data_IF_017218096008
#
_entry.id   IF_017218096008
#
_cell.length_a   1.000
_cell.length_b   1.000
_cell.length_c   1.000
_cell.angle_alpha   90.00
_cell.angle_beta   90.00
_cell.angle_gamma   90.00
#
_symmetry.space_group_name_H-M   'P 1'
#
loop_
_entity.id
_entity.type
_entity.pdbx_description
1 polymer ?
#
# COMPACT_ATOMS: atom_id res chain seq x y z
N UNK A 1 -37.27 6.59 2.38
CA UNK A 1 -36.01 6.87 3.17
C UNK A 1 -35.35 7.21 3.60
N UNK A 2 -34.37 8.22 4.11
CA UNK A 2 -33.09 9.01 3.64
C UNK A 2 -32.42 7.67 3.84
N UNK A 3 -31.35 7.50 2.98
CA UNK A 3 -29.99 6.90 2.90
C UNK A 3 -29.04 6.94 4.36
N UNK A 4 -29.01 6.18 5.10
CA UNK A 4 -27.84 6.07 5.98
C UNK A 4 -26.39 6.72 6.06
N UNK A 5 -26.21 7.67 7.08
CA UNK A 5 -25.35 8.45 6.84
C UNK A 5 -23.89 7.99 6.86
N UNK A 6 -22.97 8.39 6.00
CA UNK A 6 -21.44 7.50 6.29
C UNK A 6 -20.67 7.54 7.14
N UNK A 7 -21.20 8.98 8.09
CA UNK A 7 -20.52 9.42 9.24
C UNK A 7 -21.37 9.47 10.41
N UNK A 8 -20.52 9.44 11.80
CA UNK A 8 -21.12 9.83 12.97
C UNK A 8 -20.89 11.01 13.27
N UNK A 9 -21.59 11.67 13.97
CA UNK A 9 -21.45 12.97 14.34
C UNK A 9 -20.39 13.15 15.83
N UNK A 10 -19.21 13.76 15.19
CA UNK A 10 -18.08 13.67 16.12
C UNK A 10 -18.37 14.91 17.08
N UNK A 11 -18.49 14.16 18.31
CA UNK A 11 -19.08 15.01 19.76
C UNK A 11 -17.65 15.20 20.04
N UNK A 12 -16.57 14.95 20.28
CA UNK A 12 -15.41 15.41 21.05
C UNK A 12 -15.22 17.12 20.83
N UNK A 13 -14.72 17.81 21.44
CA UNK A 13 -14.16 18.73 21.37
C UNK A 13 -13.12 19.22 20.65
N UNK A 14 -13.34 20.44 19.59
CA UNK A 14 -12.01 20.40 18.80
C UNK A 14 -10.51 21.02 19.55
N UNK A 15 -9.61 21.09 19.32
CA UNK A 15 -8.47 21.14 19.93
C UNK A 15 -8.36 22.23 20.66
N UNK A 16 -7.99 22.90 21.91
CA UNK A 16 -8.35 23.48 22.48
C UNK A 16 -6.51 24.05 22.51
N UNK A 17 -5.37 24.00 22.47
CA UNK A 17 -4.29 24.21 22.47
C UNK A 17 -3.11 23.66 23.58
N UNK A 18 -4.09 23.02 24.53
CA UNK A 18 -3.90 22.46 25.90
C UNK A 18 -2.75 21.10 25.80
N UNK A 19 -2.00 21.00 26.31
CA UNK A 19 -1.08 19.80 26.18
C UNK A 19 -1.95 18.32 26.44
N UNK A 20 -2.35 17.34 25.56
CA UNK A 20 -3.06 16.03 25.62
C UNK A 20 -2.22 14.91 26.00
N UNK A 21 -2.14 14.46 26.74
CA UNK A 21 -1.41 13.14 27.72
C UNK A 21 -2.73 12.00 27.65
N UNK A 22 -2.34 11.02 25.95
CA UNK A 22 -2.64 10.28 26.45
C UNK A 22 -2.80 8.91 26.70
N UNK A 23 -3.71 8.06 27.80
CA UNK A 23 -3.69 6.96 28.51
C UNK A 23 -3.11 5.85 27.24
N UNK A 24 -1.54 5.69 27.75
CA UNK A 24 -0.84 4.56 27.31
C UNK A 24 -1.31 3.33 27.57
N UNK A 25 -1.46 3.35 28.92
CA UNK A 25 -1.96 2.26 29.49
C UNK A 25 -3.05 1.15 28.90
N UNK A 26 -3.88 2.30 28.86
CA UNK A 26 -5.26 1.80 28.35
C UNK A 26 -5.32 1.46 26.86
N UNK A 27 -4.48 2.13 26.19
CA UNK A 27 -4.29 2.58 24.24
C UNK A 27 -3.89 0.77 24.27
N UNK A 28 -2.85 0.58 25.26
CA UNK A 28 -1.90 -0.74 25.54
C UNK A 28 -2.51 -2.35 25.43
N UNK A 29 -3.82 -1.88 26.51
CA UNK A 29 -4.69 -3.12 27.06
C UNK A 29 -5.80 -3.25 25.60
N UNK A 30 -6.21 -1.95 25.15
CA UNK A 30 -7.25 -2.32 23.97
C UNK A 30 -6.55 -2.58 22.69
N UNK A 31 -5.25 -2.89 22.41
CA UNK A 31 -4.42 -2.88 21.35
C UNK A 31 -4.24 -4.63 21.41
N UNK A 32 -3.95 -5.15 22.79
CA UNK A 32 -3.87 -6.42 23.11
C UNK A 32 -5.07 -7.02 22.83
N UNK A 33 -6.02 -6.79 24.13
CA UNK A 33 -7.29 -7.35 23.77
C UNK A 33 -8.30 -7.91 22.40
N UNK A 34 -8.02 -6.65 21.47
CA UNK A 34 -8.12 -6.16 20.04
C UNK A 34 -7.12 -7.79 19.25
N UNK A 35 -5.69 -7.63 19.66
CA UNK A 35 -4.83 -9.18 19.26
C UNK A 35 -5.69 -10.41 19.34
N UNK A 36 -5.60 -10.63 20.89
CA UNK A 36 -6.32 -11.89 20.98
C UNK A 36 -7.22 -12.36 20.77
N UNK A 37 -8.57 -11.40 20.53
CA UNK A 37 -9.84 -11.75 19.44
C UNK A 37 -9.38 -12.40 18.27
N UNK A 38 -8.78 -11.58 17.68
CA UNK A 38 -8.06 -12.01 16.18
C UNK A 38 -7.67 -13.24 16.21
N UNK A 39 -6.71 -12.98 17.40
CA UNK A 39 -5.69 -14.87 17.43
C UNK A 39 -6.84 -15.95 17.73
N UNK A 40 -8.03 -15.63 18.62
CA UNK A 40 -8.89 -16.40 18.39
C UNK A 40 -10.03 -17.00 17.47
N UNK A 41 -10.14 -15.91 16.80
CA UNK A 41 -11.19 -16.22 15.57
C UNK A 41 -9.95 -16.20 14.43
N UNK A 42 -9.38 -15.91 13.94
CA UNK A 42 -8.71 -16.43 12.40
C UNK A 42 -7.90 -17.42 12.35
N UNK A 43 -8.39 -18.34 11.63
CA UNK A 43 -7.87 -19.77 11.71
C UNK A 43 -6.79 -19.57 10.30
N UNK A 44 -5.60 -20.19 10.80
CA UNK A 44 -4.35 -20.42 10.52
C UNK A 44 -4.25 -21.25 9.53
N UNK A 45 -4.55 -21.31 8.09
CA UNK A 45 -4.53 -22.27 7.21
C UNK A 45 -4.80 -21.72 5.94
N UNK A 46 -4.58 -22.38 4.59
CA UNK A 46 -4.42 -22.10 3.36
C UNK A 46 -5.55 -21.00 2.87
N UNK A 47 -7.10 -21.26 3.34
CA UNK A 47 -7.70 -20.75 2.59
C UNK A 47 -7.64 -19.05 3.19
N UNK A 48 -7.30 -19.05 4.16
CA UNK A 48 -7.12 -17.45 4.55
C UNK A 48 -6.03 -16.80 4.52
N UNK A 49 -4.75 -17.50 3.21
CA UNK A 49 -3.66 -16.59 3.06
C UNK A 49 -4.25 -15.81 1.75
N UNK A 50 -5.68 -15.67 1.07
CA UNK A 50 -5.69 -15.01 0.12
C UNK A 50 -5.97 -13.51 -0.02
N UNK A 51 -5.69 -12.50 -0.26
CA UNK A 51 -5.78 -11.20 0.00
C UNK A 51 -4.27 -10.20 0.37
N UNK A 52 -3.15 -11.39 0.96
CA UNK A 52 -2.00 -10.52 1.02
C UNK A 52 -1.55 -10.35 2.29
N UNK A 53 -1.26 -8.86 2.02
CA UNK A 53 -1.19 -7.89 3.16
C UNK A 53 -2.49 -7.21 3.83
N UNK A 54 -3.62 -7.25 2.61
CA UNK A 54 -4.57 -6.15 3.13
C UNK A 54 -5.50 -7.30 3.60
N UNK A 55 -6.12 -8.07 3.36
CA UNK A 55 -7.05 -9.40 3.69
C UNK A 55 -6.38 -10.44 4.30
N UNK A 56 -5.08 -11.02 3.77
CA UNK A 56 -4.84 -12.54 4.28
C UNK A 56 -4.06 -12.19 5.37
N UNK A 57 -3.76 -13.63 5.32
CA UNK A 57 -2.74 -13.92 7.16
C UNK A 57 -1.06 -13.26 6.54
N UNK A 58 -0.83 -12.40 5.87
CA UNK A 58 0.43 -11.31 5.61
C UNK A 58 -0.14 -10.27 6.62
N UNK A 59 -1.16 -9.76 6.45
CA UNK A 59 -1.54 -8.78 7.31
C UNK A 59 -1.65 -8.91 8.82
N UNK A 60 -1.69 -10.09 8.93
CA UNK A 60 -1.76 -10.57 10.94
C UNK A 60 -0.73 -10.69 11.11
N UNK A 61 0.60 -10.92 10.24
CA UNK A 61 2.13 -10.99 10.94
C UNK A 61 2.49 -9.67 10.79
N UNK A 62 2.21 -8.43 9.52
CA UNK A 62 2.55 -7.77 9.95
C UNK A 62 1.96 -6.81 10.98
N UNK A 63 0.94 -6.68 11.38
CA UNK A 63 0.18 -6.22 13.14
C UNK A 63 0.92 -6.81 13.94
N UNK A 64 1.38 -8.12 14.21
CA UNK A 64 2.05 -8.53 15.22
C UNK A 64 3.51 -8.23 15.27
N UNK A 65 3.94 -8.38 14.68
CA UNK A 65 5.43 -7.36 13.63
C UNK A 65 5.47 -5.99 14.58
N UNK A 66 4.50 -4.90 14.43
CA UNK A 66 4.39 -3.72 14.35
C UNK A 66 4.15 -3.41 16.00
N UNK A 67 3.18 -4.76 16.63
CA UNK A 67 3.22 -4.48 17.95
C UNK A 67 4.31 -5.13 19.19
N UNK A 68 5.45 -5.70 18.24
CA UNK A 68 6.22 -6.13 18.65
C UNK A 68 7.44 -5.06 19.67
N UNK A 69 7.45 -3.99 18.72
CA UNK A 69 8.61 -3.12 18.70
C UNK A 69 8.74 -2.35 19.96
N UNK A 70 7.76 -2.29 20.90
CA UNK A 70 7.46 -1.30 22.21
C UNK A 70 6.92 -2.30 23.24
N UNK A 71 7.79 -3.39 23.58
CA UNK A 71 7.19 -4.56 24.44
C UNK A 71 8.53 -4.73 25.53
N UNK A 72 8.45 -5.52 26.15
CA UNK A 72 9.05 -6.35 27.60
C UNK A 72 9.62 -7.55 26.44
N UNK A 73 10.84 -8.10 26.69
CA UNK A 73 11.35 -8.71 26.01
C UNK A 73 10.65 -10.24 25.93
N UNK A 74 10.11 -10.73 27.10
CA UNK A 74 9.30 -11.87 27.22
C UNK A 74 8.21 -12.19 25.93
N UNK A 75 7.09 -10.30 26.06
CA UNK A 75 5.97 -9.69 25.15
C UNK A 75 6.76 -9.96 24.12
N UNK A 76 7.75 -9.37 23.26
CA UNK A 76 8.19 -9.87 22.36
C UNK A 76 8.47 -10.92 21.20
N UNK A 77 9.07 -11.49 22.34
CA UNK A 77 9.48 -13.22 21.71
C UNK A 77 8.20 -13.79 21.74
N UNK A 78 6.87 -13.57 22.42
CA UNK A 78 5.90 -13.90 22.34
C UNK A 78 4.83 -13.79 21.41
N UNK A 79 5.40 -12.66 20.57
CA UNK A 79 4.42 -11.98 19.58
C UNK A 79 5.62 -12.54 18.21
N UNK A 80 6.33 -12.78 18.54
CA UNK A 80 7.19 -13.17 17.32
C UNK A 80 7.23 -14.78 16.54
N UNK A 81 7.07 -15.36 17.91
CA UNK A 81 6.54 -16.85 17.49
C UNK A 81 5.37 -16.86 17.23
N UNK A 82 4.48 -16.24 17.88
CA UNK A 82 3.10 -16.46 17.22
C UNK A 82 3.19 -15.77 15.76
N UNK A 83 3.43 -14.71 15.26
CA UNK A 83 3.11 -13.94 14.09
C UNK A 83 4.27 -15.37 12.59
N UNK A 84 5.41 -15.87 13.55
CA UNK A 84 5.95 -17.07 12.44
C UNK A 84 4.93 -18.27 12.43
N UNK A 85 3.55 -18.55 13.17
CA UNK A 85 2.52 -19.45 13.38
C UNK A 85 1.58 -18.85 11.77
N UNK A 86 1.81 -17.91 11.38
CA UNK A 86 0.57 -16.87 10.33
C UNK A 86 1.59 -17.10 9.42
N UNK A 87 3.07 -16.75 9.58
CA UNK A 87 3.83 -16.44 8.35
C UNK A 87 4.37 -18.02 7.53
N UNK A 88 4.16 -19.66 8.64
CA UNK A 88 4.31 -20.21 8.04
C UNK A 88 3.38 -20.90 6.65
N UNK A 89 2.35 -20.59 6.57
CA UNK A 89 0.91 -20.73 5.58
C UNK A 89 1.11 -20.09 5.16
N UNK A 90 1.46 -18.47 4.90
CA UNK A 90 1.41 -17.19 4.11
C UNK A 90 2.46 -17.90 3.03
N UNK A 91 3.73 -18.14 3.32
CA UNK A 91 4.90 -18.41 2.55
C UNK A 91 5.03 -19.86 1.50
N UNK A 92 3.91 -20.45 1.97
CA UNK A 92 3.85 -21.91 1.73
C UNK A 92 2.81 -21.29 0.91
N UNK A 93 1.73 -20.91 0.71
CA UNK A 93 1.15 -20.51 -0.31
C UNK A 93 1.50 -19.44 -1.36
N UNK A 94 2.20 -18.22 -0.65
CA UNK A 94 2.82 -17.65 -1.75
C UNK A 94 3.75 -18.81 -2.87
N UNK A 95 4.33 -19.43 -2.14
CA UNK A 95 5.98 -20.26 -3.06
C UNK A 95 5.00 -21.29 -4.04
N UNK A 96 3.55 -21.72 -3.59
CA UNK A 96 2.36 -22.26 -4.65
C UNK A 96 2.22 -21.45 -5.66
N UNK A 97 1.56 -20.48 -5.67
CA UNK A 97 1.05 -19.49 -6.91
C UNK A 97 1.97 -18.77 -7.36
N UNK A 98 3.38 -18.93 -6.78
CA UNK A 98 4.49 -18.31 -7.57
C UNK A 98 4.94 -19.26 -8.92
N UNK A 99 4.27 -20.59 -8.67
CA UNK A 99 3.85 -21.21 -10.52
C UNK A 99 3.10 -21.39 -10.88
N UNK A 100 1.64 -20.86 -10.16
CA UNK A 100 0.36 -21.34 -11.07
C UNK A 100 -0.66 -19.89 -10.75
N UNK A 101 -0.22 -18.84 -10.23
CA UNK A 101 -0.95 -17.77 -9.95
C UNK A 101 -0.72 -16.48 -10.93
N UNK A 102 -2.13 -16.04 -11.20
CA UNK A 102 -1.90 -15.00 -12.15
C UNK A 102 -0.83 -13.88 -11.48
N UNK A 103 -0.73 -12.90 -12.57
CA UNK A 103 0.25 -11.94 -12.41
C UNK A 103 0.34 -11.22 -11.14
N UNK A 104 -1.04 -10.85 -11.18
CA UNK A 104 -1.56 -10.20 -9.44
C UNK A 104 -0.94 -10.73 -8.38
N UNK A 105 -1.51 -12.34 -8.31
CA UNK A 105 -1.31 -13.14 -7.14
C UNK A 105 0.55 -13.16 -6.83
N UNK A 106 1.42 -13.36 -8.00
CA UNK A 106 2.41 -13.32 -7.62
C UNK A 106 3.49 -12.18 -7.27
N UNK A 107 2.60 -10.90 -7.64
CA UNK A 107 3.66 -9.85 -7.80
C UNK A 107 3.12 -8.25 -7.23
N UNK A 108 2.20 -8.40 -6.69
CA UNK A 108 1.39 -7.49 -6.05
C UNK A 108 1.61 -7.34 -4.60
N UNK A 109 1.76 -6.14 -4.17
CA UNK A 109 2.28 -5.87 -2.82
C UNK A 109 1.46 -5.81 -1.86
N UNK A 110 0.54 -5.09 -1.65
CA UNK A 110 -0.76 -5.18 -0.80
C UNK A 110 -1.76 -6.83 -0.82
N UNK A 111 -1.88 -7.08 -2.03
CA UNK A 111 -2.46 -8.42 -2.80
C UNK A 111 -1.86 -9.60 -3.09
N UNK A 112 -0.99 -9.59 -2.82
CA UNK A 112 0.11 -10.42 -3.42
C UNK A 112 1.26 -10.78 -2.80
N UNK A 113 1.86 -11.87 -3.34
CA UNK A 113 3.13 -12.65 -2.45
C UNK A 113 4.24 -11.68 -2.71
N UNK A 114 4.18 -10.40 -2.89
CA UNK A 114 5.26 -9.66 -2.87
C UNK A 114 5.35 -9.06 -1.42
N UNK A 115 4.12 -8.77 -0.51
CA UNK A 115 3.59 -8.16 0.83
C UNK A 115 4.14 -9.85 1.71
N UNK A 116 3.25 -11.15 1.11
CA UNK A 116 4.23 -12.12 1.86
C UNK A 116 5.56 -12.33 2.48
N UNK A 117 6.30 -12.20 0.73
CA UNK A 117 7.75 -12.06 1.38
C UNK A 117 8.30 -10.87 2.06
N UNK A 118 7.89 -10.03 1.94
CA UNK A 118 8.30 -8.51 2.53
C UNK A 118 8.10 -8.97 3.95
N UNK A 119 6.85 -9.21 4.34
CA UNK A 119 6.78 -9.38 5.52
C UNK A 119 7.55 -10.21 6.27
N UNK A 120 8.13 -11.75 5.68
CA UNK A 120 8.43 -12.99 6.12
C UNK A 120 9.83 -12.23 6.33
N UNK A 121 11.00 -11.33 5.09
CA UNK A 121 12.26 -10.92 5.60
C UNK A 121 12.15 -10.10 7.27
N UNK A 122 11.19 -9.08 6.95
CA UNK A 122 11.34 -8.12 8.15
C UNK A 122 10.69 -9.34 9.61
N UNK A 123 10.40 -10.54 9.30
CA UNK A 123 9.53 -10.90 10.76
C UNK A 123 11.14 -11.90 11.36
N UNK A 124 11.70 -12.20 9.78
CA UNK A 124 12.94 -13.67 10.10
C UNK A 124 13.96 -12.65 10.31
N UNK A 125 14.24 -11.15 10.53
CA UNK A 125 15.66 -10.33 10.11
C UNK A 125 15.09 -9.83 12.24
N UNK A 126 13.53 -9.83 12.71
CA UNK A 126 13.54 -9.44 14.23
C UNK A 126 13.78 -10.66 14.96
N UNK A 127 13.88 -11.88 13.98
CA UNK A 127 14.36 -12.96 15.09
C UNK A 127 15.32 -13.83 14.81
N UNK A 128 16.89 -12.85 14.60
CA UNK A 128 17.78 -13.04 14.05
C UNK A 128 18.64 -14.47 13.03
N UNK A 129 17.49 -14.25 12.41
CA UNK A 129 17.39 -15.95 10.99
C UNK A 129 17.78 -15.02 9.76
N UNK A 130 19.55 -14.83 9.75
CA UNK A 130 19.92 -14.24 8.36
C UNK A 130 19.22 -15.27 6.99
N UNK A 131 19.00 -16.27 7.02
CA UNK A 131 19.04 -17.51 6.09
C UNK A 131 17.89 -16.91 5.45
N UNK A 132 16.46 -17.19 6.61
CA UNK A 132 15.13 -16.92 6.09
C UNK A 132 14.89 -15.64 5.28
N UNK A 133 15.37 -14.71 6.48
CA UNK A 133 15.14 -13.46 5.63
C UNK A 133 16.26 -13.01 4.45
N UNK A 134 17.18 -13.68 3.90
CA UNK A 134 17.57 -12.88 2.61
C UNK A 134 16.63 -14.02 1.54
N UNK A 135 16.19 -15.15 2.02
CA UNK A 135 15.80 -16.26 1.05
C UNK A 135 14.14 -14.87 0.80
N UNK A 136 13.76 -14.58 1.87
CA UNK A 136 12.47 -13.78 1.36
C UNK A 136 12.97 -12.52 0.82
N UNK A 137 14.02 -11.89 1.26
CA UNK A 137 14.35 -10.96 0.05
C UNK A 137 14.21 -11.22 -1.39
N UNK A 138 15.16 -12.14 -1.37
CA UNK A 138 15.30 -12.43 -3.02
C UNK A 138 14.71 -12.96 -3.86
N UNK A 139 13.63 -13.46 -2.88
CA UNK A 139 12.21 -14.01 -3.57
C UNK A 139 11.71 -12.88 -3.95
N UNK A 140 11.16 -11.22 -2.85
CA UNK A 140 10.43 -9.81 -2.88
C UNK A 140 11.78 -9.46 -4.64
N UNK A 141 12.65 -9.33 -4.52
CA UNK A 141 13.54 -9.31 -5.18
C UNK A 141 13.16 -9.61 -7.07
N UNK A 142 12.87 -10.64 -6.75
CA UNK A 142 12.77 -11.55 -8.36
C UNK A 142 11.51 -10.89 -9.03
N UNK A 143 10.93 -10.59 -8.10
CA UNK A 143 9.52 -10.41 -9.05
C UNK A 143 9.84 -8.78 -9.29
N UNK A 144 10.64 -7.56 -9.62
CA UNK A 144 10.88 -6.30 -10.17
C UNK A 144 10.93 -6.81 -11.47
N UNK A 145 11.33 -7.79 -12.67
CA UNK A 145 10.98 -7.82 -14.22
C UNK A 145 9.97 -7.89 -14.26
N UNK A 146 8.99 -8.65 -13.01
CA UNK A 146 7.30 -8.66 -13.34
C UNK A 146 7.09 -7.76 -13.79
N UNK A 147 7.29 -6.15 -13.08
CA UNK A 147 6.62 -5.10 -12.88
C UNK A 147 6.83 -4.43 -13.73
N UNK A 148 8.10 -4.29 -14.08
CA UNK A 148 8.77 -3.76 -15.34
C UNK A 148 8.31 -3.02 -16.42
N UNK A 149 7.60 -3.66 -17.41
CA UNK A 149 7.32 -4.17 -18.46
C UNK A 149 6.39 -3.11 -19.00
N UNK A 150 6.49 -2.08 -19.50
CA UNK A 150 5.33 -0.86 -19.39
C UNK A 150 3.64 -1.51 -19.10
N UNK A 151 3.47 -2.60 -20.21
CA UNK A 151 2.35 -3.22 -19.89
C UNK A 151 1.87 -4.77 -19.21
N UNK A 152 2.26 -4.61 -18.22
CA UNK A 152 2.27 -6.02 -17.72
C UNK A 152 0.80 -6.42 -17.06
N UNK A 153 0.22 -5.22 -16.80
CA UNK A 153 -0.84 -5.58 -16.36
C UNK A 153 -1.99 -5.12 -17.55
N UNK A 154 -3.08 -5.69 -17.69
CA UNK A 154 -4.18 -5.05 -19.08
C UNK A 154 -5.47 -4.61 -18.23
N UNK A 155 -5.42 -4.78 -16.83
CA UNK A 155 -6.39 -3.69 -16.71
C UNK A 155 -5.84 -2.37 -15.79
N UNK A 156 -4.48 -1.93 -16.05
CA UNK A 156 -4.23 -1.37 -15.37
C UNK A 156 -2.74 -1.58 -13.99
N UNK A 157 -1.68 -0.84 -14.30
CA UNK A 157 -0.86 -1.33 -13.63
C UNK A 157 0.15 -0.94 -12.55
N UNK A 158 0.01 0.06 -12.38
CA UNK A 158 0.96 1.61 -11.72
C UNK A 158 -0.03 1.59 -10.14
N UNK A 159 -0.74 0.78 -9.90
CA UNK A 159 -1.76 1.81 -8.63
C UNK A 159 -1.11 1.22 -7.12
N UNK A 160 -1.70 1.14 -6.21
CA UNK A 160 -1.34 0.83 -5.11
C UNK A 160 -1.37 -0.54 -4.60
N UNK A 161 -2.65 -1.19 -4.72
CA UNK A 161 -3.18 -2.09 -3.84
C UNK A 161 -2.05 -3.60 -4.87
N UNK A 162 -1.93 -3.37 -6.40
CA UNK A 162 -1.27 -4.44 -7.07
C UNK A 162 -0.55 -3.98 -7.80
N UNK A 163 -0.41 -2.88 -8.61
CA UNK A 163 1.02 -2.00 -9.64
C UNK A 163 2.14 -1.75 -8.81
N UNK A 164 3.13 -0.76 -9.64
CA UNK A 164 4.03 -0.85 -9.29
C UNK A 164 4.01 0.32 -8.45
N UNK A 165 3.20 1.21 -8.01
CA UNK A 165 3.22 1.57 -6.97
C UNK A 165 3.63 1.24 -5.68
N UNK A 166 2.82 0.12 -5.36
CA UNK A 166 2.37 -0.89 -4.46
C UNK A 166 3.92 -1.15 -4.06
N UNK A 167 4.57 -2.25 -5.20
CA UNK A 167 6.15 -2.77 -5.38
C UNK A 167 6.64 -1.71 -4.91
N UNK A 168 6.73 -0.82 -5.27
CA UNK A 168 8.09 0.41 -4.89
C UNK A 168 7.78 1.07 -3.70
N UNK A 169 6.29 0.90 -3.07
CA UNK A 169 6.05 1.55 -1.74
C UNK A 169 6.69 -0.11 -0.52
N UNK A 170 6.72 -1.55 -1.22
CA UNK A 170 7.20 -2.10 -0.32
C UNK A 170 8.76 -2.23 -0.46
N UNK A 171 9.31 -1.74 -1.33
CA UNK A 171 11.01 -1.34 -1.67
C UNK A 171 11.36 -0.37 -0.26
N UNK A 172 10.45 0.44 0.07
CA UNK A 172 10.85 1.36 0.43
C UNK A 172 10.68 0.91 2.01
N UNK A 173 9.59 0.41 2.19
CA UNK A 173 9.41 -0.04 2.84
C UNK A 173 10.47 -1.09 4.26
N UNK A 174 10.23 -1.82 3.31
CA UNK A 174 11.71 -3.24 3.11
C UNK A 174 13.17 -2.52 3.60
N UNK A 175 13.59 -1.43 2.56
CA UNK A 175 15.18 -0.64 3.07
C UNK A 175 15.26 -0.24 4.22
N UNK A 176 14.00 0.84 5.04
CA UNK A 176 13.45 1.20 6.09
C UNK A 176 13.84 0.37 7.79
N UNK A 177 12.76 -0.86 7.26
CA UNK A 177 12.96 -2.18 8.50
C UNK A 177 14.36 -2.69 8.52
N UNK A 178 14.97 -2.81 7.79
CA UNK A 178 15.83 -4.07 7.41
C UNK A 178 17.54 -3.07 6.93
N UNK A 179 17.54 -1.65 7.00
CA UNK A 179 18.29 -0.50 6.73
C UNK A 179 19.35 -1.46 5.69
N UNK A 180 19.13 -2.24 4.45
CA UNK A 180 19.88 -2.53 3.17
C UNK A 180 19.13 -2.22 2.38
N UNK A 181 20.04 -1.88 1.25
CA UNK A 181 19.37 -1.93 -0.13
C UNK A 181 18.79 -3.57 -0.65
N UNK A 182 17.09 -3.74 -1.01
CA UNK A 182 16.40 -4.36 -1.45
C UNK A 182 16.74 -4.75 -3.43
N UNK A 183 17.18 -3.78 -3.84
CA UNK A 183 16.98 -3.75 -5.48
C UNK A 183 18.18 -2.82 -5.28
N UNK A 184 18.58 -3.10 -7.08
CA UNK A 184 20.10 -2.38 -7.72
C UNK A 184 18.91 -1.24 -7.96
N UNK A 185 19.57 0.37 -8.23
CA UNK A 185 18.98 1.65 -8.44
C UNK A 185 18.60 1.61 -9.82
N UNK A 186 19.24 1.02 -10.41
CA UNK A 186 19.21 0.43 -11.63
C UNK A 186 17.63 -0.10 -12.13
N UNK A 187 17.07 -1.12 -11.12
CA UNK A 187 16.01 -1.67 -11.23
C UNK A 187 14.92 -0.75 -10.61
N UNK A 188 15.33 -0.33 -10.10
CA UNK A 188 14.20 1.03 -9.27
C UNK A 188 13.91 2.18 -10.08
N UNK A 189 15.15 2.43 -11.20
CA UNK A 189 14.60 3.37 -12.01
C UNK A 189 13.77 3.01 -13.43
N UNK A 190 13.95 1.75 -13.96
CA UNK A 190 13.56 1.14 -14.63
C UNK A 190 12.27 1.18 -14.18
N UNK A 191 11.59 0.71 -12.91
CA UNK A 191 10.07 0.45 -12.60
C UNK A 191 9.71 2.15 -12.86
N UNK A 192 10.18 3.31 -11.91
CA UNK A 192 9.81 4.25 -12.29
C UNK A 192 9.83 5.21 -13.71
N UNK A 193 10.58 4.60 -14.66
CA UNK A 193 10.73 4.67 -16.04
C UNK A 193 9.26 4.53 -16.53
N UNK A 194 9.10 3.23 -16.65
CA UNK A 194 7.70 2.55 -16.65
C UNK A 194 6.40 3.10 -15.98
N UNK A 195 6.38 3.73 -15.39
CA UNK A 195 4.94 4.14 -14.71
C UNK A 195 5.22 5.58 -15.08
N UNK A 196 6.26 6.38 -15.70
CA UNK A 196 6.16 7.60 -16.34
C UNK A 196 5.93 7.12 -17.59
N UNK A 197 6.35 6.42 -18.36
CA UNK A 197 5.75 6.00 -19.65
C UNK A 197 4.36 5.92 -19.92
N UNK A 198 3.86 4.92 -19.23
CA UNK A 198 2.60 4.29 -19.03
C UNK A 198 1.48 5.40 -18.92
N UNK A 199 1.78 6.43 -18.20
CA UNK A 199 1.13 7.33 -17.58
C UNK A 199 1.72 8.42 -18.74
N UNK A 200 2.57 8.62 -19.59
CA UNK A 200 2.32 9.80 -20.85
C UNK A 200 1.37 9.25 -21.67
N UNK A 201 1.37 7.88 -21.94
CA UNK A 201 1.35 7.18 -23.19
C UNK A 201 -0.81 6.97 -22.70
N UNK A 202 -0.63 6.64 -21.54
CA UNK A 202 -2.43 7.11 -21.24
C UNK A 202 -3.11 8.28 -21.22
N UNK A 203 -2.35 9.20 -21.01
CA UNK A 203 -2.72 10.69 -21.29
C UNK A 203 -2.77 10.78 -22.47
N UNK A 204 -2.02 10.44 -23.23
CA UNK A 204 -1.88 11.01 -24.30
C UNK A 204 -2.88 10.64 -25.06
N UNK A 205 -3.48 9.22 -24.94
CA UNK A 205 -3.97 8.28 -26.18
C UNK A 205 -5.53 9.13 -25.58
N UNK A 206 -6.10 9.12 -24.64
CA UNK A 206 -7.18 9.98 -23.76
C UNK A 206 -7.65 11.08 -23.89
N UNK A 207 -6.45 11.98 -24.55
CA UNK A 207 -6.65 13.21 -24.40
C UNK A 207 -7.00 13.85 -22.82
N UNK A 208 -6.61 13.22 -21.77
CA UNK A 208 -6.57 13.46 -20.38
C UNK A 208 -6.16 15.12 -20.29
N UNK A 209 -6.60 15.38 -19.80
CA UNK A 209 -6.39 17.20 -19.30
C UNK A 209 -5.29 17.01 -18.43
N UNK A 210 -4.42 15.61 -17.58
CA UNK A 210 -3.34 15.63 -16.75
C UNK A 210 -2.31 15.20 -17.65
N UNK A 211 -0.97 15.50 -17.60
CA UNK A 211 0.24 15.03 -17.97
C UNK A 211 0.22 13.61 -18.08
N UNK A 212 0.09 13.18 -16.63
CA UNK A 212 0.31 11.51 -16.57
C UNK A 212 -1.35 11.24 -15.99
N UNK A 213 -2.21 10.61 -16.38
CA UNK A 213 -2.89 9.91 -16.18
C UNK A 213 -2.60 7.93 -16.39
N UNK A 214 -3.76 7.54 -15.28
CA UNK A 214 -3.53 5.89 -15.49
C UNK A 214 -5.63 5.39 -14.98
N UNK A 215 -5.19 4.49 -15.31
CA UNK A 215 -6.64 3.40 -15.02
C UNK A 215 -6.51 2.45 -14.48
N UNK A 216 -7.81 2.01 -13.25
CA UNK A 216 -7.25 0.73 -13.26
C UNK A 216 -8.57 -0.07 -13.23
N UNK A 217 -8.95 -0.89 -14.09
CA UNK A 217 -10.05 -1.14 -14.29
C UNK A 217 -11.32 -0.64 -15.70
N UNK A 218 -10.71 0.16 -16.55
CA UNK A 218 -11.10 1.23 -16.91
C UNK A 218 -11.58 2.67 -16.43
N UNK A 219 -11.28 2.97 -15.07
CA UNK A 219 -11.95 4.23 -14.68
C UNK A 219 -10.59 4.63 -13.89
N UNK A 220 -10.42 5.60 -14.42
CA UNK A 220 -9.33 6.79 -13.86
C UNK A 220 -9.60 7.41 -12.44
N UNK A 221 -9.13 6.24 -11.55
CA UNK A 221 -9.38 6.94 -10.48
C UNK A 221 -8.13 7.95 -9.48
N UNK A 222 -8.71 8.62 -8.73
CA UNK A 222 -7.93 10.04 -8.08
C UNK A 222 -7.25 9.51 -6.62
N UNK A 223 -8.31 8.76 -5.88
CA UNK A 223 -7.34 8.22 -4.43
C UNK A 223 -6.34 7.73 -4.80
N UNK A 224 -5.62 7.45 -2.79
CA UNK A 224 -4.27 6.59 -2.78
C UNK A 224 -4.45 5.10 -3.45
N UNK A 225 -5.67 4.81 -3.01
CA UNK A 225 -5.57 3.28 -3.60
C UNK A 225 -4.91 2.74 -5.05
N UNK A 226 -6.32 3.29 -6.16
CA UNK A 226 -6.14 2.57 -7.11
C UNK A 226 -5.93 3.75 -7.94
N UNK A 227 -5.66 5.00 -7.63
CA UNK A 227 -5.56 6.15 -8.70
C UNK A 227 -4.19 6.82 -8.33
N UNK A 228 -4.15 8.25 -8.93
CA UNK A 228 -3.32 9.11 -9.31
C UNK A 228 -2.63 9.66 -7.91
N UNK A 229 -3.43 10.05 -7.14
CA UNK A 229 -2.35 10.02 -5.73
C UNK A 229 -1.70 9.86 -5.27
N UNK A 230 -1.93 8.56 -5.31
CA UNK A 230 -0.93 7.21 -4.33
C UNK A 230 0.47 7.14 -5.68
N UNK A 231 -0.13 6.74 -6.23
CA UNK A 231 0.71 7.30 -7.94
C UNK A 231 2.46 7.83 -7.66
N UNK A 232 1.80 9.12 -7.79
CA UNK A 232 2.08 10.30 -7.96
C UNK A 232 3.36 10.33 -6.37
N UNK A 233 2.90 9.72 -5.18
CA UNK A 233 3.54 9.79 -4.21
C UNK A 233 4.62 8.98 -3.93
N UNK A 234 4.01 7.87 -4.50
CA UNK A 234 5.40 6.75 -4.89
C UNK A 234 6.44 7.77 -5.47
N UNK A 235 6.24 8.05 -7.11
CA UNK A 235 7.17 8.89 -7.69
C UNK A 235 7.62 9.71 -6.88
N UNK A 236 7.20 10.50 -5.98
CA UNK A 236 7.98 11.42 -5.23
C UNK A 236 9.07 10.72 -3.97
N UNK A 237 8.50 9.82 -4.39
CA UNK A 237 9.52 9.09 -2.87
C UNK A 237 11.14 8.71 -3.05
N UNK A 238 11.14 8.96 -4.66
CA UNK A 238 12.48 8.56 -4.92
C UNK A 238 13.21 10.02 -6.00
N UNK A 239 13.68 10.45 -4.97
CA UNK A 239 14.52 11.74 -4.68
C UNK A 239 15.83 11.50 -6.31
N UNK A 240 16.60 10.60 -6.11
CA UNK A 240 17.19 10.56 -7.05
C UNK A 240 17.07 10.26 -8.65
N UNK A 241 15.95 9.37 -8.19
CA UNK A 241 15.55 9.11 -10.32
C UNK A 241 14.89 10.69 -9.79
N UNK A 242 14.39 11.59 -9.41
CA UNK A 242 13.73 13.15 -9.94
C UNK A 242 15.05 13.78 -10.12
N UNK A 243 15.74 14.04 -9.31
CA UNK A 243 16.94 14.41 -10.11
C UNK A 243 17.20 14.62 -11.23
N UNK A 244 17.80 12.81 -11.57
CA UNK A 244 18.38 13.04 -13.03
C UNK A 244 17.60 12.45 -14.25
N UNK A 245 15.93 13.13 -13.76
CA UNK A 245 14.79 13.23 -14.96
C UNK A 245 13.90 14.70 -14.50
N UNK A 246 14.50 15.65 -15.13
CA UNK A 246 13.92 16.70 -14.84
C UNK A 246 12.37 16.92 -15.62
N UNK A 247 12.37 16.49 -16.81
CA UNK A 247 10.78 15.88 -16.98
C UNK A 247 10.06 15.13 -16.36
N UNK A 248 10.38 14.51 -15.73
CA UNK A 248 9.54 13.75 -15.22
C UNK A 248 8.85 14.29 -13.92
N UNK A 249 10.08 15.16 -13.66
CA UNK A 249 9.32 16.00 -11.91
C UNK A 249 8.52 17.11 -12.55
N UNK A 250 9.02 17.66 -13.75
CA UNK A 250 7.83 18.86 -13.92
C UNK A 250 6.11 18.22 -14.66
N UNK A 251 6.68 16.78 -15.21
CA UNK A 251 5.31 16.31 -15.61
C UNK A 251 4.31 15.85 -14.58
N UNK A 252 5.29 15.36 -13.41
CA UNK A 252 4.45 15.12 -11.97
C UNK A 252 3.82 16.36 -11.33
N UNK A 253 4.37 17.52 -11.14
CA UNK A 253 3.93 18.90 -10.79
C UNK A 253 2.81 19.21 -11.26
N UNK A 254 3.13 19.45 -13.01
CA UNK A 254 1.62 19.69 -13.78
C UNK A 254 0.00 18.52 -13.64
N UNK A 255 0.48 17.30 -13.18
CA UNK A 255 -0.23 16.69 -13.00
C UNK A 255 -0.63 16.73 -11.61
N UNK A 256 -0.13 16.68 -10.53
CA UNK A 256 -0.42 17.34 -8.99
C UNK A 256 -1.71 18.68 -9.01
N UNK A 257 -1.00 19.76 -9.62
CA UNK A 257 -1.56 21.01 -9.51
C UNK A 257 -3.06 20.91 -10.24
N UNK A 258 -3.03 19.91 -11.31
CA UNK A 258 -4.16 19.75 -11.89
C UNK A 258 -4.99 18.70 -10.86
N UNK A 259 -4.48 17.96 -10.42
CA UNK A 259 -5.49 17.70 -9.39
C UNK A 259 -5.78 18.36 -7.76
N UNK A 260 -4.89 18.89 -7.69
CA UNK A 260 -5.32 20.03 -6.54
C UNK A 260 -6.26 21.15 -6.74
N UNK A 261 -6.77 21.00 -7.91
CA UNK A 261 -7.78 21.96 -8.49
C UNK A 261 -9.07 20.97 -9.33
N UNK A 262 -8.79 19.45 -8.57
CA UNK A 262 -10.55 19.27 -8.48
C UNK A 262 -10.79 18.77 -6.80
N UNK A 263 -10.40 19.95 -5.50
CA UNK A 263 -10.75 19.61 -4.61
C UNK A 263 -12.13 20.40 -4.26
N UNK A 264 -12.83 19.61 -3.79
CA UNK A 264 -14.46 20.14 -3.82
C UNK A 264 -14.41 21.17 -2.95
N UNK A 265 -15.52 22.09 -3.00
CA UNK A 265 -15.77 22.81 -1.30
C UNK A 265 -15.90 22.62 -0.30
N UNK A 266 -16.27 21.18 -0.15
CA UNK A 266 -16.45 20.58 1.33
C UNK A 266 -14.53 20.21 1.93
N UNK A 267 -13.69 20.70 1.07
CA UNK A 267 -12.22 20.36 0.68
C UNK A 267 -11.84 18.66 0.88
N UNK A 268 -12.72 18.09 0.30
CA UNK A 268 -12.36 16.57 -0.35
C UNK A 268 -12.49 16.53 -1.21
N UNK A 269 -12.14 15.70 -2.11
CA UNK A 269 -11.87 15.25 -3.67
C UNK A 269 -12.97 14.32 -4.18
N UNK A 270 -12.97 14.40 -5.35
CA UNK A 270 -13.76 13.47 -6.43
C UNK A 270 -13.21 12.15 -6.66
N UNK A 271 -13.50 10.70 -6.46
CA UNK A 271 -12.80 9.14 -6.31
C UNK A 271 -12.59 9.21 -7.81
N UNK A 272 -12.89 9.74 -9.53
CA UNK A 272 -12.83 9.61 -10.28
C UNK A 272 -12.89 10.15 -11.12
N UNK A 273 -12.48 10.36 -12.36
CA UNK A 273 -12.25 11.44 -13.24
C UNK A 273 -13.90 11.59 -13.66
N UNK A 274 -14.79 10.86 -14.16
CA UNK A 274 -16.06 10.17 -14.58
C UNK A 274 -16.87 10.79 -13.14
N UNK A 275 -16.63 11.10 -12.69
CA UNK A 275 -17.88 11.61 -11.22
C UNK A 275 -17.56 13.07 -10.96
N UNK A 276 -16.71 13.72 -11.94
CA UNK A 276 -16.26 15.05 -12.11
C UNK A 276 -17.95 15.97 -12.20
N UNK A 277 -18.73 15.38 -12.89
CA UNK A 277 -19.88 15.82 -13.53
C UNK A 277 -21.26 15.61 -12.53
N UNK A 278 -20.67 14.40 -12.45
CA UNK A 278 -21.70 13.93 -11.01
C UNK A 278 -21.43 14.18 -9.64
N UNK A 279 -21.58 15.15 -8.80
CA UNK A 279 -21.34 15.60 -7.66
C UNK A 279 -21.98 14.31 -6.69
N UNK A 280 -21.52 13.30 -5.80
CA UNK A 280 -22.21 13.01 -4.92
C UNK A 280 -22.29 13.97 -4.02
N UNK A 281 -24.24 13.77 -3.18
CA UNK A 281 -24.57 14.48 -2.27
C UNK A 281 -23.49 14.43 -1.45
N UNK A 282 -23.87 15.17 -0.39
CA UNK A 282 -22.92 15.43 0.65
C UNK A 282 -22.55 14.46 1.84
N UNK A 283 -23.70 13.79 1.76
CA UNK A 283 -23.99 12.76 3.01
C UNK A 283 -23.56 11.21 2.33
N UNK A 284 -23.24 11.24 0.90
CA UNK A 284 -23.04 10.24 0.60
C UNK A 284 -20.98 10.27 -0.41
N UNK A 285 -20.61 11.34 0.81
CA UNK A 285 -19.25 11.53 0.35
C UNK A 285 -18.85 10.41 0.49
N UNK A 286 -17.08 9.92 -0.11
CA UNK A 286 -16.09 9.10 0.30
C UNK A 286 -15.22 9.83 1.14
N UNK A 287 -15.29 9.54 2.09
CA UNK A 287 -13.86 10.19 2.88
C UNK A 287 -13.10 8.84 3.90
N UNK A 288 -12.16 8.59 2.85
CA UNK A 288 -11.19 7.28 3.03
C UNK A 288 -9.72 7.13 2.41
N UNK A 289 -9.18 6.68 2.98
CA UNK A 289 -8.20 6.06 2.26
C UNK A 289 -7.94 6.03 0.79
N UNK A 290 -8.36 5.39 0.45
CA UNK A 290 -8.78 4.95 -0.64
C UNK A 290 -9.27 5.55 -1.44
N UNK A 291 -10.02 6.64 -1.47
CA UNK A 291 -10.59 7.66 -1.92
C UNK A 291 -11.40 8.79 -1.60
N UNK A 292 -11.15 9.67 -1.81
CA UNK A 292 -11.34 11.48 -0.70
C UNK A 292 -10.30 11.86 -0.01
N UNK A 293 -10.23 12.76 0.64
CA UNK A 293 -8.78 13.92 1.02
C UNK A 293 -8.31 12.95 2.03
N UNK A 294 -8.61 12.09 3.05
CA UNK A 294 -7.74 10.82 3.73
C UNK A 294 -6.65 10.78 2.99
N UNK A 295 -6.64 10.10 1.48
CA UNK A 295 -5.70 9.78 0.62
C UNK A 295 -5.32 10.41 -0.28
N UNK A 296 -5.64 11.70 -0.28
CA UNK A 296 -5.67 12.82 -1.55
C UNK A 296 -5.17 14.25 -1.15
#
# INVERSE_FOLDING_TARGET
MALPKRYFLNNFPDYNGENVTPDKGDLKAKALQLTQTISGKWAKIHQNCDGGLYVGLAGAVYMLHCLQSQRSQKRRNYLLKEAVTYLKPTLDCANYTKSQGNKVDIAAFLLGNAGAYAVGAVLYNALDNAEECKKCLSEFAQLAPVVTPVNWLSCGGDEFLVGRAGYLAGVLWLQSELQCNVLEEGAIHAILDAMLESGCQYSKAHRSPMPLMYQYYKTEYLGAAHGLAGILQIMLSFPSWLASRPQAKELIKRSLDVLLQLQTPSGNFPCAMDELDGRRHPDDELVHWCHGAPGE
#
